data_IF_190923404473
#
_entry.id   IF_190923404473
#
_cell.length_a   1.000
_cell.length_b   1.000
_cell.length_c   1.000
_cell.angle_alpha   90.00
_cell.angle_beta   90.00
_cell.angle_gamma   90.00
#
_symmetry.space_group_name_H-M   'P 1'
#
loop_
_entity.id
_entity.type
_entity.pdbx_description
1 polymer ?
#
# COMPACT_ATOMS: atom_id res chain seq x y z
N UNK A 1 -0.72 -33.81 22.78
CA UNK A 1 -0.82 -32.71 23.03
C UNK A 1 0.82 -31.48 22.62
N UNK A 2 1.31 -31.09 22.03
CA UNK A 2 2.70 -31.16 22.07
C UNK A 2 2.62 -29.57 21.17
N UNK A 3 3.37 -28.68 21.51
CA UNK A 3 4.51 -27.84 20.80
C UNK A 3 5.16 -28.34 20.37
N UNK A 4 5.97 -28.19 18.91
CA UNK A 4 6.67 -26.80 18.83
C UNK A 4 6.88 -26.44 17.42
N UNK A 5 7.35 -25.03 17.20
CA UNK A 5 8.94 -25.23 16.06
C UNK A 5 9.16 -23.67 16.43
N UNK A 6 10.33 -23.20 17.02
CA UNK A 6 11.03 -21.88 17.42
C UNK A 6 11.37 -21.65 16.18
N UNK A 7 11.47 -20.43 15.76
CA UNK A 7 11.78 -19.84 14.69
C UNK A 7 13.72 -20.15 14.92
N UNK A 8 13.85 -21.07 13.51
CA UNK A 8 15.36 -21.35 12.64
C UNK A 8 15.38 -20.71 11.73
N UNK A 9 15.98 -19.53 11.46
CA UNK A 9 16.76 -18.65 10.74
C UNK A 9 17.69 -19.41 10.24
N UNK A 10 18.28 -20.26 9.17
CA UNK A 10 19.28 -20.92 9.28
C UNK A 10 19.97 -19.80 8.19
N UNK A 11 21.50 -19.33 8.48
CA UNK A 11 22.30 -18.30 7.84
C UNK A 11 23.19 -19.56 7.79
N UNK A 12 22.79 -19.42 6.05
CA UNK A 12 24.47 -20.40 5.24
C UNK A 12 24.54 -19.52 4.32
N UNK A 13 25.76 -18.64 4.41
CA UNK A 13 26.60 -18.08 3.31
C UNK A 13 27.54 -17.12 4.52
N UNK A 14 29.12 -17.65 4.01
CA UNK A 14 30.14 -17.99 2.75
C UNK A 14 31.09 -17.74 3.99
N UNK A 15 32.17 -19.10 4.16
CA UNK A 15 34.06 -18.42 3.63
C UNK A 15 34.29 -18.91 3.12
N UNK A 16 34.32 -19.29 1.59
CA UNK A 16 35.60 -19.07 0.45
C UNK A 16 35.07 -18.80 -0.20
N UNK A 17 35.56 -17.44 -1.47
CA UNK A 17 35.49 -17.15 -2.46
C UNK A 17 36.15 -15.51 -2.48
N UNK A 18 37.58 -15.56 -2.72
CA UNK A 18 38.34 -14.57 -3.59
C UNK A 18 37.78 -14.42 -4.78
N UNK A 19 36.81 -13.69 -5.55
CA UNK A 19 37.06 -13.56 -6.71
C UNK A 19 36.66 -11.75 -6.91
N UNK A 20 37.66 -11.60 -7.74
CA UNK A 20 38.00 -9.99 -8.18
C UNK A 20 36.79 -9.28 -8.39
N UNK A 21 36.94 -8.24 -8.05
CA UNK A 21 36.22 -6.67 -8.09
C UNK A 21 36.31 -6.32 -9.86
N UNK A 22 35.69 -6.50 -10.82
CA UNK A 22 35.43 -6.42 -12.15
C UNK A 22 34.21 -5.81 -11.93
N UNK A 23 34.04 -4.46 -12.36
CA UNK A 23 32.90 -3.39 -12.84
C UNK A 23 31.60 -3.73 -12.02
N UNK A 24 31.31 -2.77 -10.99
CA UNK A 24 30.02 -2.26 -10.36
C UNK A 24 29.44 -1.51 -11.64
N UNK A 25 29.15 -1.39 -12.78
CA UNK A 25 28.37 -0.92 -13.49
C UNK A 25 27.40 -1.05 -13.43
N UNK A 26 26.17 -1.12 -12.72
CA UNK A 26 24.95 -1.29 -12.75
C UNK A 26 24.20 -0.01 -12.58
N UNK A 27 23.68 0.51 -14.25
CA UNK A 27 23.66 1.60 -14.20
C UNK A 27 22.49 2.31 -13.69
N UNK A 28 21.86 2.95 -12.53
CA UNK A 28 20.62 2.86 -11.88
C UNK A 28 19.83 3.75 -12.70
N UNK A 29 19.53 2.61 -13.65
CA UNK A 29 17.76 2.40 -14.13
C UNK A 29 16.62 2.35 -13.81
N UNK A 30 16.12 3.91 -13.08
CA UNK A 30 14.59 3.96 -12.40
C UNK A 30 14.83 4.80 -11.50
N UNK A 31 14.69 6.50 -11.57
CA UNK A 31 14.60 7.67 -11.02
C UNK A 31 13.29 7.20 -10.27
N UNK A 32 13.04 6.35 -10.28
CA UNK A 32 11.62 5.81 -9.40
C UNK A 32 11.92 6.86 -7.85
N UNK A 33 10.86 8.14 -7.86
CA UNK A 33 11.05 8.84 -6.76
C UNK A 33 10.22 8.01 -5.31
N UNK A 34 11.35 7.66 -4.15
CA UNK A 34 11.16 6.77 -3.16
C UNK A 34 10.16 7.93 -2.18
N UNK A 35 9.25 7.20 -1.85
CA UNK A 35 8.02 8.18 -0.70
C UNK A 35 9.02 8.02 0.50
N UNK A 36 9.01 9.53 0.95
CA UNK A 36 9.39 9.72 2.23
C UNK A 36 8.47 9.90 3.36
N UNK A 37 7.44 9.25 3.06
CA UNK A 37 6.14 9.49 3.76
C UNK A 37 6.03 7.79 3.97
N UNK A 38 5.90 6.97 4.41
CA UNK A 38 6.06 6.02 5.28
C UNK A 38 4.42 5.15 4.98
N UNK A 39 4.14 4.33 4.40
CA UNK A 39 2.31 3.48 4.29
C UNK A 39 1.34 3.83 5.67
N UNK A 40 2.41 3.64 6.92
CA UNK A 40 1.95 3.72 8.10
C UNK A 40 1.22 4.92 8.73
N UNK A 41 2.47 6.04 8.33
CA UNK A 41 2.31 7.62 8.48
C UNK A 41 1.22 8.12 7.58
N UNK A 42 1.22 7.45 6.31
CA UNK A 42 0.25 7.86 5.35
C UNK A 42 -1.34 7.57 5.92
N UNK A 43 -1.38 6.54 6.24
CA UNK A 43 -2.45 6.15 6.76
C UNK A 43 -3.03 6.36 8.21
N UNK A 44 -1.77 7.09 9.15
CA UNK A 44 -2.62 7.73 10.46
C UNK A 44 -2.89 9.36 9.85
N UNK A 45 -1.92 9.64 8.78
CA UNK A 45 -2.29 10.98 8.71
C UNK A 45 -3.91 11.20 7.70
N UNK A 46 -4.25 9.85 7.29
CA UNK A 46 -5.60 10.07 6.62
C UNK A 46 -6.99 9.63 7.38
N UNK A 47 -6.35 8.77 8.27
CA UNK A 47 -7.32 8.74 9.39
C UNK A 47 -7.80 9.71 10.42
N UNK A 48 -6.65 10.95 10.86
CA UNK A 48 -6.90 11.93 11.17
C UNK A 48 -7.65 12.99 10.58
N UNK A 49 -7.45 12.79 9.20
CA UNK A 49 -8.10 13.35 8.20
C UNK A 49 -9.34 13.49 8.62
N UNK A 50 -9.46 12.04 8.30
CA UNK A 50 -10.66 11.07 7.65
C UNK A 50 -11.60 10.14 8.87
N UNK A 51 -11.69 10.33 10.45
CA UNK A 51 -12.10 9.14 10.79
C UNK A 51 -13.18 7.92 10.07
N UNK A 52 -12.50 6.53 9.77
CA UNK A 52 -12.88 5.62 9.40
C UNK A 52 -11.79 4.59 9.99
N UNK A 53 -11.78 3.35 8.98
CA UNK A 53 -11.06 1.43 9.22
C UNK A 53 -10.22 2.26 7.71
N UNK A 54 -8.63 1.51 7.58
CA UNK A 54 -8.17 1.69 6.40
C UNK A 54 -8.64 0.67 6.12
N UNK A 55 -9.61 0.03 4.77
CA UNK A 55 -8.85 -0.91 4.28
C UNK A 55 -7.96 -1.79 3.31
N UNK A 56 -7.26 -0.56 2.68
CA UNK A 56 -6.70 -0.95 1.25
C UNK A 56 -5.41 0.53 1.35
N UNK A 57 -4.35 0.72 1.23
CA UNK A 57 -3.40 2.06 0.87
C UNK A 57 -2.35 1.04 -0.48
N UNK A 58 -2.12 2.33 -1.08
CA UNK A 58 -1.56 1.73 -2.62
C UNK A 58 -0.87 3.41 -3.04
N UNK A 59 0.82 2.91 -2.88
CA UNK A 59 1.18 4.00 -3.22
C UNK A 59 0.93 3.84 -5.15
N UNK A 60 0.86 5.82 -5.53
CA UNK A 60 0.62 5.61 -6.64
C UNK A 60 1.63 6.74 -7.18
N UNK A 61 2.17 6.45 -8.57
CA UNK A 61 2.83 7.71 -9.01
C UNK A 61 2.41 8.38 -10.36
N UNK A 62 1.79 9.05 -10.48
CA UNK A 62 0.99 10.19 -11.47
C UNK A 62 1.84 11.17 -11.99
N UNK A 63 2.10 11.62 -13.49
CA UNK A 63 3.09 12.65 -13.80
C UNK A 63 3.83 12.81 -13.12
N UNK A 64 4.99 11.87 -12.41
CA UNK A 64 5.76 13.00 -11.53
C UNK A 64 5.50 12.71 -10.29
N UNK A 65 4.43 13.18 -9.72
CA UNK A 65 3.73 12.70 -8.34
C UNK A 65 3.59 11.66 -7.57
N UNK A 66 4.16 11.65 -6.48
CA UNK A 66 4.15 10.26 -5.44
C UNK A 66 3.00 10.61 -4.63
N UNK A 67 1.91 10.01 -4.57
CA UNK A 67 0.62 10.34 -3.41
C UNK A 67 0.13 8.57 -3.05
N UNK A 68 0.12 8.40 -1.69
CA UNK A 68 -0.65 7.24 -1.07
C UNK A 68 -2.34 7.26 -1.73
N UNK A 69 -2.68 6.59 -1.80
CA UNK A 69 -4.07 6.60 -2.19
C UNK A 69 -4.64 5.63 -0.61
N UNK A 70 -5.32 6.23 -0.20
CA UNK A 70 -6.00 5.36 1.10
C UNK A 70 -7.33 5.25 1.21
N UNK A 71 -8.42 3.93 0.88
CA UNK A 71 -9.37 3.46 1.55
C UNK A 71 -9.83 3.70 2.94
N UNK A 72 -10.73 4.17 3.56
CA UNK A 72 -11.53 4.09 4.05
C UNK A 72 -12.53 4.04 4.26
N UNK A 73 -13.09 3.23 5.50
CA UNK A 73 -14.29 2.91 5.76
C UNK A 73 -15.02 3.58 7.08
N UNK A 74 -15.58 4.10 6.84
CA UNK A 74 -16.35 5.75 7.37
C UNK A 74 -17.42 5.19 8.59
N UNK A 75 -17.52 5.47 9.90
CA UNK A 75 -18.73 5.00 10.65
C UNK A 75 -20.04 5.22 10.40
N UNK A 76 -20.04 6.22 9.04
CA UNK A 76 -21.27 6.19 8.21
C UNK A 76 -21.77 4.84 6.95
N UNK A 77 -20.46 3.65 7.10
CA UNK A 77 -20.64 3.21 6.00
C UNK A 77 -20.62 3.30 4.87
N UNK A 78 -19.77 5.01 4.48
CA UNK A 78 -19.52 5.40 3.59
C UNK A 78 -17.86 4.94 3.12
N UNK A 79 -17.52 5.05 1.69
CA UNK A 79 -16.03 4.03 1.69
C UNK A 79 -15.30 5.58 0.80
N UNK A 80 -14.67 6.28 1.63
CA UNK A 80 -13.76 7.37 1.36
C UNK A 80 -12.55 6.92 0.52
N UNK A 81 -11.91 7.49 -0.49
CA UNK A 81 -10.54 7.34 -0.89
C UNK A 81 -9.64 8.87 -0.73
N UNK A 82 -8.68 8.90 0.07
CA UNK A 82 -7.66 9.94 0.82
C UNK A 82 -6.49 9.84 -0.17
N UNK A 83 -5.78 10.54 -0.75
CA UNK A 83 -4.39 10.96 -1.83
C UNK A 83 -3.78 11.90 -0.56
N UNK A 84 -2.88 11.04 -0.22
CA UNK A 84 -1.80 11.95 0.74
C UNK A 84 -0.36 12.05 0.16
N UNK A 85 0.05 13.10 -0.26
CA UNK A 85 1.74 13.05 -0.86
C UNK A 85 2.18 12.19 -0.13
N UNK A 86 3.13 11.40 -0.80
CA UNK A 86 4.24 11.10 -0.03
C UNK A 86 5.68 11.55 -0.02
N UNK A 87 5.49 12.66 -0.36
CA UNK A 87 6.97 13.40 -0.36
C UNK A 87 6.90 14.21 1.40
N UNK A 88 5.45 14.60 1.72
CA UNK A 88 5.40 15.33 2.71
C UNK A 88 4.39 15.43 3.70
N UNK A 89 3.45 14.20 3.06
CA UNK A 89 2.36 13.96 4.33
C UNK A 89 1.27 14.65 4.27
N UNK A 90 1.00 15.82 3.48
CA UNK A 90 -0.21 16.75 2.60
C UNK A 90 -1.31 15.67 2.15
N UNK A 91 -2.42 16.25 2.49
CA UNK A 91 -3.56 15.63 2.26
C UNK A 91 -3.55 16.21 1.14
N UNK A 92 -3.89 15.87 -0.16
CA UNK A 92 -4.02 16.31 -1.51
C UNK A 92 -5.67 16.26 -1.72
N UNK A 93 -6.25 15.63 -1.88
CA UNK A 93 -7.65 15.26 -1.93
C UNK A 93 -8.33 14.23 -1.39
N UNK A 94 -9.39 14.42 -0.98
CA UNK A 94 -10.30 13.32 -0.55
C UNK A 94 -11.67 13.43 -1.53
N UNK A 95 -12.38 12.10 -1.52
CA UNK A 95 -13.19 11.87 -2.71
C UNK A 95 -14.10 10.40 -2.16
N UNK A 96 -15.50 10.90 -2.08
CA UNK A 96 -16.04 9.52 -1.57
C UNK A 96 -16.20 8.40 -2.83
N UNK A 97 -15.90 7.06 -2.85
CA UNK A 97 -15.79 6.15 -3.90
C UNK A 97 -17.32 6.18 -3.50
N UNK A 98 -18.09 6.21 -4.44
CA UNK A 98 -19.25 5.71 -4.91
C UNK A 98 -19.35 4.66 -5.67
N UNK A 99 -19.57 3.75 -4.42
CA UNK A 99 -19.67 1.96 -4.78
C UNK A 99 -20.84 2.18 -5.58
N UNK A 100 -21.59 2.48 -6.85
CA UNK A 100 -22.16 2.19 -7.59
C UNK A 100 -22.26 0.91 -8.36
N UNK A 101 -21.92 -0.44 -6.58
CA UNK A 101 -22.38 -2.00 -6.57
C UNK A 101 -24.18 -1.58 -6.36
N UNK A 102 -24.64 -1.21 -7.71
CA UNK A 102 -25.94 -1.78 -7.68
C UNK A 102 -26.38 -3.15 -7.11
N UNK A 103 -27.04 -3.67 -5.57
CA UNK A 103 -27.05 -4.81 -5.46
C UNK A 103 -27.98 -5.42 -6.12
N UNK A 104 -29.00 -4.68 -6.99
CA UNK A 104 -30.06 -4.77 -8.17
C UNK A 104 -29.08 -5.72 -8.94
N UNK A 105 -27.93 -6.13 -9.27
CA UNK A 105 -27.30 -6.59 -10.57
C UNK A 105 -26.80 -8.55 -9.75
N UNK A 106 -26.82 -7.91 -8.43
CA UNK A 106 -26.29 -9.40 -7.55
C UNK A 106 -27.01 -9.95 -7.22
N UNK A 107 -28.60 -9.84 -7.22
CA UNK A 107 -29.77 -10.64 -6.76
C UNK A 107 -30.66 -11.09 -8.12
N UNK A 108 -29.54 -10.53 -9.18
CA UNK A 108 -30.45 -11.11 -10.54
C UNK A 108 -29.09 -12.23 -10.81
N UNK A 109 -28.03 -12.74 -10.38
CA UNK A 109 -27.44 -14.08 -10.71
C UNK A 109 -27.48 -15.62 -9.51
N UNK A 110 -28.23 -15.15 -8.88
CA UNK A 110 -28.82 -16.01 -8.15
C UNK A 110 -30.21 -16.89 -8.26
N UNK A 111 -31.00 -16.35 -9.03
CA UNK A 111 -32.34 -16.76 -9.54
C UNK A 111 -32.02 -17.16 -11.05
N UNK A 112 -31.20 -17.44 -11.58
CA UNK A 112 -31.04 -18.71 -12.98
C UNK A 112 -29.78 -18.95 -12.97
N UNK A 113 -30.08 -20.17 -12.26
CA UNK A 113 -29.17 -21.45 -12.30
C UNK A 113 -29.59 -22.60 -11.48
#
# INVERSE_FOLDING_TARGET
MDPPVSATVVYLASPDARMDIESCDDEPAATGAVPRVGLTEAVTIAQSAVPGAALRARLQAEAGELAWQILLLTPAHCLLCVFVDAQDGHVLASAMVATEVSLSEWLRAEEDG
#
